data_IF_939049965167
#
_entry.id   IF_939049965167
#
_cell.length_a   1.000
_cell.length_b   1.000
_cell.length_c   1.000
_cell.angle_alpha   90.00
_cell.angle_beta   90.00
_cell.angle_gamma   90.00
#
_symmetry.space_group_name_H-M   'P 1'
#
loop_
_entity.id
_entity.type
_entity.pdbx_description
1 polymer ?
#
# COMPACT_ATOMS: atom_id res chain seq x y z
N UNK A 1 6.94 26.13 11.97
CA UNK A 1 6.74 25.60 11.15
C UNK A 1 5.69 25.88 10.29
N UNK A 2 5.68 26.11 8.95
CA UNK A 2 4.33 26.10 8.86
C UNK A 2 4.56 24.88 8.02
N UNK A 3 3.38 24.28 8.49
CA UNK A 3 2.91 23.01 7.81
C UNK A 3 2.21 23.67 6.11
N UNK A 4 2.67 23.11 5.56
CA UNK A 4 2.45 23.17 3.93
C UNK A 4 1.69 21.87 3.60
N UNK A 5 0.56 22.29 3.01
CA UNK A 5 -0.55 21.15 2.53
C UNK A 5 0.21 20.40 1.44
N UNK A 6 -0.08 19.17 1.58
CA UNK A 6 0.28 18.03 0.63
C UNK A 6 0.10 18.55 -1.00
N UNK A 7 0.83 18.30 -2.25
CA UNK A 7 -0.09 18.72 -3.47
C UNK A 7 -1.30 17.54 -3.32
N UNK A 8 -2.31 18.14 -4.25
CA UNK A 8 -3.86 17.45 -4.62
C UNK A 8 -3.22 16.11 -5.42
N UNK A 9 -2.42 15.99 -6.08
CA UNK A 9 -1.49 14.95 -6.66
C UNK A 9 -0.96 13.88 -5.86
N UNK A 10 -0.19 14.77 -5.17
CA UNK A 10 0.31 13.55 -3.61
C UNK A 10 -0.70 13.13 -3.05
N UNK A 11 -1.59 13.68 -2.41
CA UNK A 11 -2.79 12.62 -1.73
C UNK A 11 -3.76 12.35 -3.30
N UNK A 12 -4.05 12.14 -3.61
CA UNK A 12 -4.28 11.23 -4.93
C UNK A 12 -3.79 10.11 -4.76
N UNK A 13 -2.62 10.31 -4.75
CA UNK A 13 -1.59 8.88 -5.13
C UNK A 13 -1.65 8.39 -4.06
N UNK A 14 -1.31 8.99 -3.07
CA UNK A 14 -0.99 8.25 -1.65
C UNK A 14 -2.64 7.31 -1.49
N UNK A 15 -3.51 8.06 -1.37
CA UNK A 15 -4.98 7.23 -1.10
C UNK A 15 -4.89 6.29 -2.25
N UNK A 16 -4.47 5.98 -3.54
CA UNK A 16 -4.48 5.36 -4.25
C UNK A 16 -3.80 4.24 -3.64
N UNK A 17 -2.54 4.20 -3.51
CA UNK A 17 -1.54 3.30 -2.73
C UNK A 17 -2.12 2.84 -1.71
N UNK A 18 -2.70 3.72 -0.81
CA UNK A 18 -3.11 2.82 1.00
C UNK A 18 -4.68 1.92 0.12
N UNK A 19 -5.61 2.47 -0.69
CA UNK A 19 -6.40 1.90 -1.32
C UNK A 19 -5.73 0.25 -1.65
N UNK A 20 -4.97 0.21 -2.17
CA UNK A 20 -4.29 -0.87 -2.86
C UNK A 20 -3.97 -1.79 -1.75
N UNK A 21 -2.89 -1.11 -0.87
CA UNK A 21 -2.79 -2.27 0.01
C UNK A 21 -3.84 -2.81 1.00
N UNK A 22 -4.59 -1.70 1.56
CA UNK A 22 -5.83 -2.53 1.94
C UNK A 22 -6.59 -3.32 1.10
N UNK A 23 -6.96 -3.03 0.25
CA UNK A 23 -7.01 -4.17 -0.76
C UNK A 23 -6.90 -5.59 -0.74
N UNK A 24 -5.19 -5.55 -0.92
CA UNK A 24 -4.90 -6.69 -0.90
C UNK A 24 -4.86 -7.45 0.62
N UNK A 25 -4.61 -6.57 1.50
CA UNK A 25 -5.02 -7.18 2.95
C UNK A 25 -6.37 -8.04 3.37
N UNK A 26 -7.15 -7.18 2.70
CA UNK A 26 -8.71 -7.40 2.70
C UNK A 26 -8.89 -8.71 2.04
N UNK A 27 -8.17 -9.24 0.57
CA UNK A 27 -8.42 -10.03 -0.42
C UNK A 27 -7.60 -11.16 0.24
N UNK A 28 -6.54 -11.18 1.03
CA UNK A 28 -5.81 -12.58 1.81
C UNK A 28 -6.54 -12.84 3.32
N UNK A 29 -7.35 -11.95 3.77
CA UNK A 29 -8.36 -12.35 5.17
C UNK A 29 -9.53 -12.88 4.58
N UNK A 30 -9.92 -13.25 3.51
CA UNK A 30 -11.31 -13.96 3.75
C UNK A 30 -12.55 -12.98 3.56
N UNK A 31 -12.18 -11.48 4.31
CA UNK A 31 -13.39 -11.23 5.06
C UNK A 31 -14.08 -10.87 4.03
N UNK A 32 -14.10 -10.91 2.06
CA UNK A 32 -14.59 -10.24 1.40
C UNK A 32 -15.23 -11.03 0.39
N UNK A 33 -14.58 -12.61 0.17
CA UNK A 33 -14.61 -13.08 -0.86
C UNK A 33 -14.25 -14.19 -0.08
N UNK A 34 -15.00 -15.60 -0.62
CA UNK A 34 -14.34 -16.92 -0.41
C UNK A 34 -13.56 -17.31 -1.23
N UNK A 35 -12.62 -16.67 -2.07
CA UNK A 35 -11.58 -16.97 -2.59
C UNK A 35 -10.83 -15.71 -2.90
N UNK A 36 -9.47 -15.81 -2.60
CA UNK A 36 -8.48 -15.00 -3.35
C UNK A 36 -8.36 -14.55 -5.03
N UNK A 37 -8.39 -13.33 -5.55
CA UNK A 37 -8.36 -12.63 -6.65
C UNK A 37 -6.98 -12.53 -7.31
N UNK A 38 -6.16 -12.48 -6.09
CA UNK A 38 -4.90 -12.51 -6.55
C UNK A 38 -4.45 -13.74 -7.04
N UNK A 39 -3.32 -13.69 -7.58
CA UNK A 39 -2.70 -15.04 -8.38
C UNK A 39 -2.08 -15.88 -7.14
N UNK A 40 -1.88 -16.90 -7.23
CA UNK A 40 -0.91 -17.83 -6.15
C UNK A 40 0.75 -17.18 -6.85
N UNK A 41 1.11 -16.56 -6.30
CA UNK A 41 2.65 -16.51 -6.53
C UNK A 41 3.30 -17.47 -5.93
N UNK A 42 3.91 -18.27 -6.79
CA UNK A 42 4.42 -19.32 -6.59
C UNK A 42 6.18 -19.18 -6.57
N UNK A 43 6.50 -17.71 -6.70
CA UNK A 43 7.42 -17.08 -7.44
C UNK A 43 8.75 -17.19 -6.32
N UNK A 44 9.08 -17.52 -4.86
CA UNK A 44 9.79 -17.67 -4.18
C UNK A 44 10.13 -19.20 -3.51
N UNK A 45 10.75 -19.94 -3.19
CA UNK A 45 10.90 -20.90 -2.42
C UNK A 45 10.83 -20.85 -1.37
N UNK A 46 10.16 -21.60 -0.67
CA UNK A 46 9.45 -21.20 0.97
C UNK A 46 8.91 -20.16 1.47
N UNK A 47 8.57 -19.28 0.81
CA UNK A 47 7.42 -18.11 1.01
C UNK A 47 6.10 -18.34 0.53
N UNK A 48 4.87 -18.68 0.81
CA UNK A 48 3.65 -19.08 0.92
C UNK A 48 3.20 -17.61 -0.11
N UNK A 49 1.91 -17.69 -1.14
CA UNK A 49 1.47 -16.73 -1.55
C UNK A 49 0.94 -15.91 -0.49
N UNK A 50 0.53 -16.34 0.14
CA UNK A 50 -0.20 -15.14 1.75
C UNK A 50 1.07 -14.25 2.13
N UNK A 51 2.10 -14.91 2.51
CA UNK A 51 3.17 -13.77 2.85
C UNK A 51 3.99 -13.21 1.60
N UNK A 52 3.93 -13.93 0.68
CA UNK A 52 4.46 -12.90 -0.47
C UNK A 52 3.68 -11.53 -0.80
N UNK A 53 2.36 -12.20 -0.57
CA UNK A 53 0.73 -10.82 -0.55
C UNK A 53 1.22 -10.15 0.10
N UNK A 54 1.39 -10.44 1.68
CA UNK A 54 1.41 -9.46 2.99
C UNK A 54 2.20 -8.54 2.88
N UNK A 55 3.47 -9.32 2.38
CA UNK A 55 4.88 -8.29 3.04
C UNK A 55 4.37 -7.51 1.45
N UNK A 56 4.03 -7.78 0.36
CA UNK A 56 3.45 -6.79 -0.89
C UNK A 56 2.68 -5.46 -0.37
N UNK A 57 1.77 -6.05 0.52
CA UNK A 57 0.53 -5.24 1.01
C UNK A 57 1.54 -4.14 2.25
N UNK A 58 2.37 -4.55 3.15
CA UNK A 58 2.68 -3.96 4.17
C UNK A 58 3.75 -2.96 3.67
N UNK A 59 4.44 -3.32 2.40
CA UNK A 59 5.43 -2.47 1.50
C UNK A 59 4.73 -1.57 1.34
N UNK A 60 3.18 -1.63 0.17
CA UNK A 60 2.88 -0.22 -0.45
C UNK A 60 2.24 0.23 0.32
N UNK A 61 2.11 0.25 1.79
CA UNK A 61 0.98 0.82 3.01
C UNK A 61 2.62 1.76 3.07
N UNK A 62 3.35 1.50 3.31
CA UNK A 62 4.80 1.80 4.23
C UNK A 62 5.21 3.11 3.00
N UNK A 63 4.83 3.27 1.82
CA UNK A 63 5.24 3.52 0.53
C UNK A 63 3.99 4.76 0.16
N UNK A 64 3.03 4.68 0.66
CA UNK A 64 1.76 5.32 0.93
C UNK A 64 2.16 6.28 2.40
N UNK A 65 2.48 6.09 3.12
CA UNK A 65 2.97 6.85 4.52
C UNK A 65 4.16 7.52 3.94
N UNK A 66 5.01 6.87 3.12
CA UNK A 66 6.21 8.13 2.73
C UNK A 66 6.24 9.00 1.97
N UNK A 67 4.98 8.18 0.87
CA UNK A 67 5.17 9.66 -0.12
C UNK A 67 4.29 10.52 0.59
N UNK A 68 3.38 10.44 1.40
CA UNK A 68 2.78 11.46 1.87
C UNK A 68 3.71 12.25 2.70
N UNK A 69 4.48 11.69 3.56
CA UNK A 69 5.57 12.82 4.40
C UNK A 69 6.45 13.64 3.53
N UNK A 70 6.81 12.91 2.56
CA UNK A 70 7.41 13.64 1.68
C UNK A 70 7.18 14.55 0.69
N UNK A 71 5.75 14.28 0.53
CA UNK A 71 4.51 15.48 -0.31
C UNK A 71 4.96 16.70 0.72
N UNK A 72 4.62 15.92 2.05
CA UNK A 72 4.34 17.52 2.92
C UNK A 72 5.97 18.05 3.31
N UNK A 73 7.01 17.53 3.30
CA UNK A 73 8.32 17.86 3.70
C UNK A 73 9.10 18.81 1.63
N UNK A 74 8.90 18.53 0.77
CA UNK A 74 9.14 18.95 0.04
C UNK A 74 8.68 20.54 -0.80
N UNK A 75 7.23 20.77 0.04
CA UNK A 75 7.15 22.16 -0.26
C UNK A 75 7.20 22.72 0.89
N UNK A 76 7.76 22.80 2.41
CA UNK A 76 8.35 23.24 3.27
C UNK A 76 10.17 23.87 2.35
N UNK A 77 10.79 23.53 1.54
CA UNK A 77 11.59 23.88 0.89
C UNK A 77 11.55 25.09 0.01
#
# INVERSE_FOLDING_TARGET
MAWTPPSKFTVFLTFLLMAFGVFIVLDQSTLLWSGTILPSAYVIPGVSSFQFWLMTAAIVIFLSWFLFFLGVKMKGL
#
